data_IF_645938891742
#
_entry.id   IF_645938891742
#
_cell.length_a   1.000
_cell.length_b   1.000
_cell.length_c   1.000
_cell.angle_alpha   90.00
_cell.angle_beta   90.00
_cell.angle_gamma   90.00
#
_symmetry.space_group_name_H-M   'P 1'
#
loop_
_entity.id
_entity.type
_entity.pdbx_description
1 polymer ?
#
# COMPACT_ATOMS: atom_id res chain seq x y z
N UNK A 1 3.78 -7.09 -37.28
CA UNK A 1 2.54 -6.17 -36.18
C UNK A 1 2.04 -7.63 -35.63
N UNK A 2 0.71 -7.73 -35.86
CA UNK A 2 -0.19 -8.29 -35.37
C UNK A 2 0.32 -9.81 -35.13
N UNK A 3 0.68 -10.81 -35.97
CA UNK A 3 1.62 -11.92 -35.69
C UNK A 3 2.89 -11.71 -35.12
N UNK A 4 3.40 -10.85 -34.79
CA UNK A 4 4.39 -10.87 -34.22
C UNK A 4 4.48 -10.59 -32.58
N UNK A 5 3.04 -9.76 -32.81
CA UNK A 5 2.96 -9.37 -31.19
C UNK A 5 1.90 -10.44 -30.80
N UNK A 6 1.24 -11.51 -31.66
CA UNK A 6 0.75 -12.92 -30.74
C UNK A 6 2.33 -13.76 -30.12
N UNK A 7 3.01 -13.74 -30.87
CA UNK A 7 4.02 -14.82 -30.76
C UNK A 7 5.12 -14.09 -29.45
N UNK A 8 4.87 -12.72 -29.44
CA UNK A 8 5.37 -11.94 -28.28
C UNK A 8 4.52 -12.69 -26.99
N UNK A 9 3.28 -11.76 -26.93
CA UNK A 9 2.56 -12.38 -25.87
C UNK A 9 2.66 -13.94 -25.81
N UNK A 10 2.83 -14.74 -26.79
CA UNK A 10 2.99 -16.15 -26.41
C UNK A 10 3.92 -16.75 -25.49
N UNK A 11 4.94 -15.90 -25.49
CA UNK A 11 5.73 -16.28 -24.59
C UNK A 11 5.56 -16.36 -22.92
N UNK A 12 5.72 -17.80 -22.41
CA UNK A 12 4.79 -17.95 -21.33
C UNK A 12 5.72 -16.81 -19.94
N UNK A 13 6.76 -16.32 -20.07
CA UNK A 13 8.02 -15.57 -19.10
C UNK A 13 6.97 -14.37 -19.02
N UNK A 14 6.42 -13.85 -20.28
CA UNK A 14 6.21 -12.31 -20.47
C UNK A 14 4.67 -12.44 -19.97
N UNK A 15 3.79 -13.65 -19.92
CA UNK A 15 2.52 -13.64 -19.43
C UNK A 15 2.23 -13.75 -18.08
N UNK A 16 3.21 -14.77 -17.79
CA UNK A 16 3.36 -14.23 -15.89
C UNK A 16 3.84 -13.29 -15.46
N UNK A 17 4.76 -13.02 -15.76
CA UNK A 17 5.46 -11.52 -15.63
C UNK A 17 4.40 -10.08 -15.38
N UNK A 18 2.95 -10.16 -16.21
CA UNK A 18 2.33 -9.60 -16.73
C UNK A 18 1.06 -9.36 -15.68
N UNK A 19 1.39 -10.79 -15.26
CA UNK A 19 0.12 -11.42 -14.49
C UNK A 19 0.41 -10.69 -13.19
N UNK A 20 1.72 -11.04 -12.67
CA UNK A 20 2.33 -10.93 -11.37
C UNK A 20 1.89 -9.74 -11.09
N UNK A 21 2.44 -8.22 -11.97
CA UNK A 21 3.01 -7.07 -12.04
C UNK A 21 1.19 -6.54 -11.90
N UNK A 22 0.25 -7.06 -12.94
CA UNK A 22 -1.29 -6.54 -12.55
C UNK A 22 -1.90 -6.95 -10.92
N UNK A 23 -1.69 -7.87 -10.81
CA UNK A 23 -2.21 -8.79 -9.32
C UNK A 23 -1.30 -7.80 -8.48
N UNK A 24 -0.11 -7.70 -8.77
CA UNK A 24 0.48 -6.87 -7.49
C UNK A 24 -0.06 -5.45 -7.16
N UNK A 25 -0.05 -5.11 -8.37
CA UNK A 25 -0.90 -3.88 -8.22
C UNK A 25 -1.74 -3.51 -7.75
N UNK A 26 -3.08 -4.60 -8.25
CA UNK A 26 -4.32 -4.51 -7.21
C UNK A 26 -4.50 -5.11 -6.30
N UNK A 27 -3.42 -5.93 -5.56
CA UNK A 27 -3.53 -6.30 -4.71
C UNK A 27 -2.74 -4.86 -3.21
N UNK A 28 -1.65 -4.23 -3.78
CA UNK A 28 -1.24 -3.33 -2.98
C UNK A 28 -2.65 -1.93 -3.05
N UNK A 29 -3.46 -1.50 -3.87
CA UNK A 29 -4.72 -0.67 -3.69
C UNK A 29 -5.37 -1.71 -2.67
N UNK A 30 -5.97 -3.01 -2.35
CA UNK A 30 -7.05 -3.66 -1.55
C UNK A 30 -6.31 -3.37 -0.06
N UNK A 31 -4.74 -3.23 0.05
CA UNK A 31 -4.07 -3.04 1.31
C UNK A 31 -4.26 -1.43 1.97
N UNK A 32 -3.86 -0.87 1.06
CA UNK A 32 -3.76 0.73 1.14
C UNK A 32 -5.39 1.34 1.78
N UNK A 33 -5.98 0.73 0.57
CA UNK A 33 -7.83 0.96 1.62
C UNK A 33 -7.89 -0.13 2.64
N UNK A 34 -7.42 -1.00 2.66
CA UNK A 34 -7.54 -1.19 4.18
C UNK A 34 -7.19 -0.55 5.60
N UNK A 35 -6.33 0.16 5.10
CA UNK A 35 -5.30 0.58 6.24
C UNK A 35 -5.80 2.32 6.01
N UNK A 36 -5.94 3.07 5.41
CA UNK A 36 -6.44 4.37 4.70
C UNK A 36 -7.94 4.34 5.03
N UNK A 37 -8.59 3.68 5.11
CA UNK A 37 -10.38 3.72 5.07
C UNK A 37 -10.85 2.79 6.23
N UNK A 38 -10.03 1.72 6.57
CA UNK A 38 -10.51 1.08 8.01
C UNK A 38 -10.08 0.68 8.66
N UNK A 39 -8.34 0.83 8.99
CA UNK A 39 -7.77 0.93 10.18
C UNK A 39 -7.35 2.26 10.91
N UNK A 40 -6.93 3.64 9.72
CA UNK A 40 -6.61 4.60 10.02
C UNK A 40 -8.08 5.28 11.05
N UNK A 41 -9.20 5.15 10.89
CA UNK A 41 -10.41 5.44 10.95
C UNK A 41 -10.63 5.13 12.43
N UNK A 42 -10.95 3.93 12.84
CA UNK A 42 -10.15 3.12 14.36
C UNK A 42 -9.46 3.85 14.87
N UNK A 43 -8.27 3.85 14.34
CA UNK A 43 -7.28 3.78 15.15
C UNK A 43 -7.44 5.62 15.74
N UNK A 44 -7.67 6.50 14.95
CA UNK A 44 -7.84 8.01 15.25
C UNK A 44 -9.47 8.26 15.78
N UNK A 45 -10.36 7.47 15.43
CA UNK A 45 -11.36 7.43 17.25
C UNK A 45 -11.20 7.14 18.46
N UNK A 46 -9.49 6.38 18.61
CA UNK A 46 -9.59 5.84 19.95
C UNK A 46 -8.44 7.04 20.02
N UNK A 47 -7.67 7.87 19.38
CA UNK A 47 -7.02 8.76 19.72
C UNK A 47 -7.40 10.11 19.70
N UNK A 48 -8.61 10.04 20.23
CA UNK A 48 -9.52 11.46 20.46
C UNK A 48 -10.05 12.42 19.29
N UNK A 49 -9.78 11.84 17.89
CA UNK A 49 -10.46 11.89 16.80
C UNK A 49 -9.37 12.81 16.16
N UNK A 50 -8.02 12.50 16.58
CA UNK A 50 -6.66 13.26 15.64
C UNK A 50 -7.00 12.15 14.52
N UNK A 51 -6.60 13.36 13.26
CA UNK A 51 -6.85 13.00 11.90
C UNK A 51 -5.24 12.76 11.77
N UNK A 52 -4.87 11.50 11.84
CA UNK A 52 -3.05 10.90 11.67
C UNK A 52 -2.80 11.66 10.24
N UNK A 53 -3.41 11.96 9.49
CA UNK A 53 -2.93 12.31 8.11
C UNK A 53 -2.55 14.02 8.44
N UNK A 54 -3.44 14.46 9.13
CA UNK A 54 -3.52 15.75 9.24
C UNK A 54 -2.35 16.39 10.30
N UNK A 55 -1.57 15.61 11.01
CA UNK A 55 -0.30 15.48 12.01
C UNK A 55 0.59 15.91 10.81
N UNK A 56 0.36 17.63 11.14
CA UNK A 56 2.01 18.31 10.32
C UNK A 56 2.29 19.35 11.47
N UNK A 57 3.61 19.22 11.33
CA UNK A 57 4.81 19.75 12.51
C UNK A 57 4.56 21.19 11.62
N UNK A 58 4.05 22.82 11.86
CA UNK A 58 4.06 23.40 10.84
C UNK A 58 5.07 24.65 11.70
N UNK A 59 6.46 24.71 10.65
CA UNK A 59 7.61 25.71 11.28
C UNK A 59 7.21 26.75 10.20
N UNK A 60 7.34 28.10 11.18
CA UNK A 60 7.53 29.30 11.27
C UNK A 60 5.85 30.36 11.34
N UNK A 61 5.75 31.19 11.11
CA UNK A 61 4.92 32.14 11.41
C UNK A 61 3.89 32.05 10.17
N UNK A 62 2.35 31.45 10.29
CA UNK A 62 1.28 31.90 8.96
C UNK A 62 1.56 32.88 8.21
N UNK A 63 1.44 32.71 6.79
CA UNK A 63 1.62 33.58 5.86
C UNK A 63 -0.04 34.45 5.95
N UNK A 64 -0.85 35.55 5.43
CA UNK A 64 -1.89 36.26 5.82
C UNK A 64 -3.25 35.33 5.36
N UNK A 65 -3.04 34.42 4.65
CA UNK A 65 -3.56 32.89 4.54
C UNK A 65 -3.49 32.07 5.16
N UNK A 66 -3.09 31.93 6.46
CA UNK A 66 -2.90 30.84 7.37
C UNK A 66 -2.22 29.68 7.12
N UNK A 67 -1.23 29.95 5.96
CA UNK A 67 -0.70 28.92 5.35
C UNK A 67 0.64 29.15 5.99
N UNK A 68 1.20 27.88 6.12
CA UNK A 68 2.62 28.08 7.22
C UNK A 68 3.79 27.68 5.90
N UNK A 69 4.72 27.99 5.60
CA UNK A 69 6.38 27.90 4.98
C UNK A 69 7.01 26.68 4.72
N UNK A 70 6.84 25.83 5.82
CA UNK A 70 7.33 25.10 5.77
C UNK A 70 6.31 23.74 6.68
N UNK A 71 5.60 22.35 6.19
CA UNK A 71 4.69 21.79 7.23
C UNK A 71 5.39 20.18 6.68
N UNK A 72 5.65 19.75 8.25
CA UNK A 72 6.38 18.74 8.31
C UNK A 72 5.26 17.34 8.43
N UNK A 73 4.50 16.78 7.13
CA UNK A 73 3.56 15.87 7.85
C UNK A 73 4.33 14.29 8.31
N UNK A 74 4.86 14.30 9.22
CA UNK A 74 4.75 12.90 10.17
C UNK A 74 3.86 12.39 10.08
N UNK A 75 2.55 11.97 10.03
CA UNK A 75 1.53 11.93 10.09
C UNK A 75 1.38 11.24 8.85
N UNK A 76 1.41 11.14 7.47
CA UNK A 76 1.34 10.62 6.42
C UNK A 76 2.64 9.70 6.58
N UNK A 77 3.79 9.82 7.08
CA UNK A 77 4.92 8.93 7.14
C UNK A 77 5.02 7.83 8.03
N UNK A 78 3.87 7.96 9.11
CA UNK A 78 3.93 6.60 10.13
C UNK A 78 2.38 6.08 9.25
N UNK A 79 1.84 6.89 8.26
CA UNK A 79 0.66 6.01 7.97
C UNK A 79 1.25 4.75 6.66
N UNK A 80 2.02 5.49 5.77
CA UNK A 80 2.85 4.91 4.89
C UNK A 80 3.48 3.42 5.39
N UNK A 81 4.51 3.49 6.93
CA UNK A 81 5.35 3.08 7.46
C UNK A 81 4.10 1.76 7.67
N UNK A 82 3.07 2.01 8.55
CA UNK A 82 2.38 0.72 8.93
C UNK A 82 1.23 0.00 7.92
N UNK A 83 1.03 0.96 6.60
CA UNK A 83 0.55 0.31 5.34
C UNK A 83 1.58 -0.86 4.81
N UNK A 84 2.85 -0.23 4.87
CA UNK A 84 3.39 -1.67 3.89
C UNK A 84 4.29 -2.73 5.80
N UNK A 85 4.11 -2.06 7.03
CA UNK A 85 3.92 -3.40 7.51
C UNK A 85 2.98 -4.22 7.69
N UNK A 86 1.57 -4.29 7.40
CA UNK A 86 0.43 -4.69 6.93
C UNK A 86 0.49 -5.34 5.92
N UNK A 87 0.70 -4.68 4.88
CA UNK A 87 1.07 -5.12 3.01
C UNK A 87 2.76 -6.20 3.55
N UNK A 88 3.51 -6.79 4.22
CA UNK A 88 4.73 -7.43 4.59
C UNK A 88 4.19 -8.24 4.98
N UNK A 89 3.27 -8.32 6.10
CA UNK A 89 2.14 -9.29 7.09
C UNK A 89 1.58 -10.15 6.28
N UNK A 90 0.77 -9.69 5.38
CA UNK A 90 -0.34 -10.17 4.59
C UNK A 90 0.35 -11.33 3.39
N UNK A 91 1.70 -10.39 2.71
CA UNK A 91 2.25 -11.29 1.95
C UNK A 91 3.08 -12.36 2.76
N UNK A 92 3.46 -12.68 3.91
CA UNK A 92 4.09 -13.46 4.77
C UNK A 92 3.11 -14.42 5.23
N UNK A 93 2.05 -13.99 5.21
CA UNK A 93 0.51 -14.91 5.81
C UNK A 93 0.31 -15.94 4.53
N UNK A 94 0.19 -15.30 2.92
CA UNK A 94 -0.19 -15.81 1.83
C UNK A 94 1.30 -17.08 1.60
N UNK A 95 2.64 -16.83 1.74
CA UNK A 95 3.84 -17.24 1.51
C UNK A 95 3.73 -18.22 2.46
N UNK A 96 3.14 -18.03 3.65
CA UNK A 96 3.45 -19.34 4.63
C UNK A 96 1.91 -20.27 4.15
N UNK A 97 1.26 -19.82 4.67
CA UNK A 97 0.13 -20.61 3.40
C UNK A 97 0.47 -21.43 2.27
N UNK A 98 0.90 -20.67 1.39
CA UNK A 98 1.64 -21.43 -0.26
C UNK A 98 2.02 -22.32 0.41
N UNK A 99 3.18 -22.32 1.33
CA UNK A 99 4.88 -23.12 1.88
C UNK A 99 4.05 -24.74 2.16
N UNK A 100 3.12 -24.23 2.99
CA UNK A 100 2.62 -25.35 4.18
C UNK A 100 1.26 -25.91 2.75
N UNK A 101 0.56 -25.43 2.18
CA UNK A 101 -0.38 -26.32 1.11
C UNK A 101 0.98 -27.10 0.31
N UNK A 102 2.06 -26.72 -0.32
CA UNK A 102 3.15 -27.67 -1.11
C UNK A 102 3.47 -28.22 0.23
N UNK A 103 3.64 -28.45 1.13
CA UNK A 103 3.87 -29.51 2.00
C UNK A 103 3.76 -30.52 2.70
N UNK A 104 2.00 -30.41 2.09
CA UNK A 104 0.69 -30.80 2.14
C UNK A 104 0.38 -32.07 0.89
N UNK A 105 1.31 -31.90 -0.18
CA UNK A 105 1.40 -32.88 -1.02
C UNK A 105 2.73 -33.91 -1.26
N UNK A 106 3.33 -33.92 -0.49
CA UNK A 106 4.00 -35.23 -0.07
C UNK A 106 3.65 -36.02 0.65
#
# INVERSE_FOLDING_TARGET
MLKEFKTFISQGNVLDLAVGVIIGGAFGKITTSLVDDIIMPVVGYFLAGVDFKSLALHLGQPDEKGVYPVNIMYGNFIQIVIQFLIVAWVIFLVVKAANKARLTEK
#
